data_IF_110888676099
#
_entry.id   IF_110888676099
#
_cell.length_a   1.000
_cell.length_b   1.000
_cell.length_c   1.000
_cell.angle_alpha   90.00
_cell.angle_beta   90.00
_cell.angle_gamma   90.00
#
_symmetry.space_group_name_H-M   'P 1'
#
loop_
_entity.id
_entity.type
_entity.pdbx_description
1 polymer ?
#
# COMPACT_ATOMS: atom_id res chain seq x y z
N UNK A 1 24.80 9.96 21.34
CA UNK A 1 24.01 8.25 21.35
C UNK A 1 23.23 8.21 20.17
N UNK A 2 23.56 8.19 19.03
CA UNK A 2 21.91 7.77 17.87
C UNK A 2 21.41 6.68 18.11
N UNK A 3 19.97 6.68 19.06
CA UNK A 3 19.49 5.67 18.99
C UNK A 3 18.70 5.09 17.79
N UNK A 4 19.47 4.49 16.89
CA UNK A 4 18.51 3.96 15.92
C UNK A 4 17.25 4.09 15.90
N UNK A 5 16.87 4.68 15.45
CA UNK A 5 15.12 4.81 16.07
C UNK A 5 14.56 4.12 14.90
N UNK A 6 14.60 2.53 14.77
CA UNK A 6 13.70 1.62 14.05
C UNK A 6 11.79 1.68 14.41
N UNK A 7 11.39 2.43 13.50
CA UNK A 7 9.67 2.76 13.72
C UNK A 7 9.26 1.87 12.34
N UNK A 8 7.87 1.27 12.79
CA UNK A 8 7.38 0.26 11.77
C UNK A 8 5.93 0.95 11.96
N UNK A 9 5.23 1.15 10.35
CA UNK A 9 3.77 1.28 10.61
C UNK A 9 3.13 0.64 9.58
N UNK A 10 2.21 -0.21 10.05
CA UNK A 10 1.00 -0.99 8.85
C UNK A 10 0.12 -0.29 8.87
N UNK A 11 -0.42 -0.10 7.61
CA UNK A 11 -1.98 -0.05 6.68
C UNK A 11 -2.34 -0.93 5.95
N UNK A 12 -3.87 -0.99 6.01
CA UNK A 12 -4.50 -1.68 5.45
C UNK A 12 -4.63 -1.16 3.95
N UNK A 13 -4.64 -1.61 3.39
CA UNK A 13 -4.99 -1.05 1.38
C UNK A 13 -6.76 -1.55 1.22
N UNK A 14 -7.40 -0.79 1.57
CA UNK A 14 -8.96 -1.22 1.17
C UNK A 14 -9.52 -1.57 -0.29
N UNK A 15 -9.45 -2.69 -0.35
CA UNK A 15 -9.29 -3.51 -1.72
C UNK A 15 -10.31 -3.21 -2.38
N UNK A 16 -10.58 -3.49 -3.48
CA UNK A 16 -10.96 -2.70 -4.84
C UNK A 16 -12.16 -3.57 -5.14
N UNK A 17 -13.49 -3.16 -5.03
CA UNK A 17 -14.76 -3.69 -5.51
C UNK A 17 -14.84 -4.62 -6.65
N UNK A 18 -14.22 -4.67 -7.96
CA UNK A 18 -13.95 -5.23 -8.59
C UNK A 18 -13.05 -6.53 -8.29
N UNK A 19 -12.26 -6.26 -7.42
CA UNK A 19 -10.99 -7.39 -7.53
C UNK A 19 -11.99 -8.75 -6.12
N UNK A 20 -12.78 -8.17 -5.42
CA UNK A 20 -13.90 -8.90 -4.43
C UNK A 20 -15.03 -9.56 -5.30
N UNK A 21 -15.09 -8.42 -6.26
CA UNK A 21 -16.24 -9.47 -6.91
C UNK A 21 -15.76 -10.82 -8.15
N UNK A 22 -14.72 -10.11 -8.64
CA UNK A 22 -13.75 -11.16 -9.79
C UNK A 22 -13.59 -12.63 -8.38
N UNK A 23 -13.07 -12.21 -7.52
CA UNK A 23 -12.49 -13.43 -6.52
C UNK A 23 -14.39 -14.60 -6.61
N UNK A 24 -15.39 -13.88 -6.36
CA UNK A 24 -16.45 -14.53 -5.98
C UNK A 24 -17.25 -14.99 -6.84
N UNK A 25 -16.94 -14.39 -8.11
CA UNK A 25 -17.30 -15.31 -9.82
C UNK A 25 -16.58 -16.22 -9.85
N UNK A 26 -14.82 -16.48 -9.53
CA UNK A 26 -14.05 -17.59 -9.70
C UNK A 26 -14.71 -18.73 -8.69
N UNK A 27 -14.72 -18.29 -7.78
CA UNK A 27 -14.92 -19.43 -6.67
C UNK A 27 -16.23 -20.19 -7.25
N UNK A 28 -17.53 -19.47 -7.47
CA UNK A 28 -18.93 -20.09 -8.16
C UNK A 28 -18.82 -20.56 -9.53
N UNK A 29 -17.95 -20.46 -10.17
CA UNK A 29 -17.32 -21.46 -11.75
C UNK A 29 -16.50 -22.21 -11.22
N UNK A 30 -15.55 -22.05 -10.49
CA UNK A 30 -15.08 -23.22 -9.25
C UNK A 30 -15.89 -24.49 -9.05
N UNK A 31 -16.94 -24.13 -8.24
CA UNK A 31 -17.72 -24.49 -7.60
C UNK A 31 -18.29 -25.55 -8.48
N UNK A 32 -19.25 -24.58 -9.58
CA UNK A 32 -19.87 -25.41 -10.37
C UNK A 32 -19.52 -26.10 -11.55
N UNK A 33 -17.75 -26.30 -11.85
CA UNK A 33 -17.46 -26.91 -12.80
C UNK A 33 -16.64 -28.29 -12.39
N UNK A 34 -16.45 -28.20 -11.12
CA UNK A 34 -16.28 -29.30 -10.15
C UNK A 34 -17.81 -30.27 -9.97
N UNK A 35 -18.64 -29.49 -9.87
CA UNK A 35 -20.04 -29.89 -9.79
C UNK A 35 -20.44 -30.84 -11.13
N UNK A 36 -20.36 -30.18 -12.56
CA UNK A 36 -20.56 -31.40 -13.62
C UNK A 36 -19.70 -32.23 -13.58
N UNK A 37 -17.52 -31.97 -13.18
CA UNK A 37 -17.31 -33.10 -13.25
C UNK A 37 -17.46 -34.53 -12.44
N UNK A 38 -18.67 -33.94 -11.13
CA UNK A 38 -18.60 -34.88 -10.39
C UNK A 38 -19.64 -35.63 -10.95
N UNK A 39 -20.86 -35.16 -12.25
CA UNK A 39 -21.70 -35.40 -13.20
C UNK A 39 -21.63 -36.23 -14.08
N UNK A 40 -19.89 -36.70 -14.16
CA UNK A 40 -19.70 -37.76 -15.22
C UNK A 40 -18.44 -36.85 -16.47
N UNK A 41 -18.50 -35.60 -16.22
CA UNK A 41 -17.71 -34.37 -17.28
C UNK A 41 -16.45 -34.47 -16.92
N UNK A 42 -15.52 -35.10 -17.05
CA UNK A 42 -14.34 -35.13 -16.30
C UNK A 42 -13.29 -34.23 -16.59
N UNK A 43 -13.35 -33.50 -17.93
CA UNK A 43 -13.08 -32.37 -18.53
C UNK A 43 -13.31 -31.00 -17.77
N UNK A 44 -14.99 -31.13 -17.04
CA UNK A 44 -15.21 -29.97 -16.30
C UNK A 44 -14.07 -29.73 -14.81
N UNK A 45 -13.33 -30.89 -14.53
CA UNK A 45 -12.62 -31.31 -13.04
C UNK A 45 -11.17 -30.21 -13.65
N UNK A 46 -10.89 -30.27 -14.85
CA UNK A 46 -9.58 -29.59 -14.67
C UNK A 46 -9.98 -27.96 -15.12
N UNK A 47 -11.03 -27.38 -15.83
CA UNK A 47 -11.33 -26.06 -15.66
C UNK A 47 -11.55 -25.83 -14.00
N UNK A 48 -12.41 -26.44 -13.45
CA UNK A 48 -12.41 -26.55 -11.67
C UNK A 48 -11.47 -26.12 -11.21
N UNK A 49 -10.47 -26.93 -10.96
CA UNK A 49 -8.98 -26.49 -10.60
C UNK A 49 -8.34 -25.37 -11.02
N UNK A 50 -8.95 -25.12 -12.26
CA UNK A 50 -7.57 -23.76 -12.95
C UNK A 50 -8.84 -22.34 -12.47
N UNK A 51 -10.00 -22.46 -12.21
CA UNK A 51 -10.59 -21.65 -11.49
C UNK A 51 -10.59 -21.36 -9.99
N UNK A 52 -10.10 -22.53 -9.55
CA UNK A 52 -9.75 -22.52 -7.97
C UNK A 52 -8.36 -21.85 -8.09
N UNK A 53 -7.65 -21.82 -8.57
CA UNK A 53 -6.39 -21.38 -8.30
C UNK A 53 -6.04 -20.15 -8.85
N UNK A 54 -7.06 -19.44 -10.31
CA UNK A 54 -7.42 -17.84 -10.30
C UNK A 54 -8.33 -17.35 -8.92
N UNK A 55 -9.07 -18.10 -8.22
CA UNK A 55 -9.71 -17.15 -6.92
C UNK A 55 -8.61 -16.84 -6.10
N UNK A 56 -7.96 -18.01 -6.12
CA UNK A 56 -6.22 -18.13 -4.82
C UNK A 56 -5.85 -16.71 -5.01
N UNK A 57 -5.12 -16.44 -6.49
CA UNK A 57 -4.58 -15.37 -6.67
C UNK A 57 -5.40 -14.28 -6.73
N UNK A 58 -6.68 -14.16 -7.07
CA UNK A 58 -7.28 -13.10 -6.68
C UNK A 58 -7.54 -12.94 -5.39
N UNK A 59 -7.59 -13.49 -4.61
CA UNK A 59 -7.71 -13.70 -2.80
C UNK A 59 -6.95 -12.91 -2.54
N UNK A 60 -5.68 -12.98 -2.88
CA UNK A 60 -4.42 -12.18 -2.33
C UNK A 60 -4.18 -11.01 -2.76
N UNK A 61 -4.89 -10.44 -3.86
CA UNK A 61 -4.70 -8.88 -4.74
C UNK A 61 -5.88 -8.36 -3.69
N UNK A 62 -7.08 -9.14 -2.97
CA UNK A 62 -7.86 -8.48 -2.14
C UNK A 62 -7.47 -7.97 -0.87
N UNK A 63 -5.99 -8.78 -0.22
CA UNK A 63 -5.70 -8.21 0.47
C UNK A 63 -4.07 -7.62 1.02
N UNK A 64 -4.71 -6.73 0.69
CA UNK A 64 -3.13 -5.84 0.30
C UNK A 64 -2.61 -5.24 1.74
N UNK A 65 -1.80 -4.80 2.45
CA UNK A 65 -1.03 -4.45 3.42
C UNK A 65 -0.10 -3.73 2.78
N UNK A 66 0.32 -2.20 3.40
CA UNK A 66 1.54 -1.50 3.61
C UNK A 66 2.21 -1.40 4.59
N UNK A 67 3.42 -1.42 4.97
CA UNK A 67 4.44 -1.90 5.63
C UNK A 67 5.11 -0.73 5.78
N UNK A 68 5.42 0.35 6.33
CA UNK A 68 6.32 1.62 6.46
C UNK A 68 7.56 1.27 7.45
N UNK A 69 8.57 1.67 7.06
CA UNK A 69 9.59 1.14 7.96
C UNK A 69 10.71 2.75 7.96
N UNK A 70 10.89 3.01 9.30
CA UNK A 70 11.76 4.08 9.50
C UNK A 70 13.09 3.25 10.22
N UNK A 71 14.30 3.68 9.53
CA UNK A 71 15.86 3.12 10.09
C UNK A 71 16.99 4.04 9.26
N UNK A 72 17.67 4.35 10.33
CA UNK A 72 19.16 5.10 9.65
C UNK A 72 18.77 6.08 8.84
N UNK A 73 17.88 7.13 8.96
CA UNK A 73 17.43 8.26 7.59
C UNK A 73 16.80 7.63 6.33
N UNK A 74 16.20 6.39 6.69
CA UNK A 74 15.65 5.39 5.65
C UNK A 74 14.26 5.21 5.55
N UNK A 75 13.36 5.83 4.73
CA UNK A 75 11.72 5.18 4.59
C UNK A 75 11.84 4.49 3.94
N UNK A 76 11.67 2.72 4.20
CA UNK A 76 11.07 1.88 3.51
C UNK A 76 9.70 1.40 2.89
N UNK A 77 9.32 0.69 1.93
CA UNK A 77 7.86 0.95 2.08
C UNK A 77 7.98 -0.49 1.27
N UNK A 78 7.46 -1.85 2.14
CA UNK A 78 6.95 -3.11 1.88
C UNK A 78 5.19 -3.36 1.52
N UNK A 79 4.91 -4.10 1.06
CA UNK A 79 3.90 -4.14 0.16
C UNK A 79 3.62 -5.77 0.61
N UNK A 80 2.75 -5.86 1.39
CA UNK A 80 1.84 -7.35 2.34
C UNK A 80 1.10 -7.87 1.21
N UNK A 81 0.81 -8.95 0.71
CA UNK A 81 -0.30 -9.56 -0.25
C UNK A 81 -0.69 -11.02 0.75
N UNK A 82 -1.89 -10.94 0.75
CA UNK A 82 -2.33 -12.14 1.77
C UNK A 82 -2.08 -12.68 2.70
N UNK A 83 -1.30 -11.30 3.51
CA UNK A 83 -0.61 -11.41 5.31
C UNK A 83 0.48 -12.38 4.99
N UNK A 84 0.83 -13.08 4.21
CA UNK A 84 2.14 -13.82 4.18
C UNK A 84 3.62 -13.35 2.93
N UNK A 85 2.88 -13.29 2.00
CA UNK A 85 3.95 -12.63 0.91
C UNK A 85 4.45 -10.71 1.16
N UNK A 86 5.57 -10.80 1.27
CA UNK A 86 6.02 -9.67 1.69
C UNK A 86 6.70 -9.46 0.50
N UNK A 87 7.05 -8.17 0.11
CA UNK A 87 8.10 -7.76 -1.25
C UNK A 87 8.26 -6.04 -0.90
N UNK A 88 9.22 -5.27 -0.63
CA UNK A 88 9.90 -3.75 -0.39
C UNK A 88 9.79 -3.82 -1.79
N UNK A 89 9.03 -2.95 -2.12
CA UNK A 89 8.51 -1.78 -3.66
C UNK A 89 8.87 -0.76 -3.29
N UNK A 90 9.61 0.33 -2.26
CA UNK A 90 9.98 1.23 -2.46
C UNK A 90 11.33 1.58 -1.35
N UNK A 91 12.09 3.00 -1.32
CA UNK A 91 12.82 3.33 -0.60
C UNK A 91 13.39 4.15 -0.56
N UNK A 92 13.33 5.36 0.18
CA UNK A 92 13.47 6.72 0.42
C UNK A 92 14.35 6.90 0.87
N UNK A 93 15.60 7.81 0.74
CA UNK A 93 16.67 8.69 1.76
C UNK A 93 15.35 9.84 2.39
N UNK A 94 15.89 10.28 3.90
CA UNK A 94 14.97 11.21 3.94
C UNK A 94 16.41 12.70 3.21
N UNK A 95 17.30 12.62 3.60
CA UNK A 95 18.05 13.18 2.87
C UNK A 95 17.37 14.18 1.48
N UNK A 96 17.53 13.13 0.73
CA UNK A 96 16.87 13.16 -0.56
C UNK A 96 15.42 13.58 -0.58
N UNK A 97 14.45 13.26 0.19
CA UNK A 97 13.14 14.14 0.77
C UNK A 97 13.15 15.38 0.82
N UNK A 98 12.50 16.31 -0.08
CA UNK A 98 11.84 17.51 -0.08
C UNK A 98 11.33 18.33 1.17
N UNK A 99 10.07 17.28 1.31
CA UNK A 99 9.17 18.00 2.01
C UNK A 99 8.47 16.60 2.16
N UNK A 100 7.54 16.42 3.56
CA UNK A 100 6.58 15.46 4.47
C UNK A 100 5.88 16.42 4.50
N UNK A 101 4.79 16.70 4.52
CA UNK A 101 3.45 17.25 5.58
C UNK A 101 1.82 16.74 5.40
N UNK A 102 1.05 16.33 6.14
CA UNK A 102 -0.14 16.74 5.48
C UNK A 102 -0.87 16.67 4.72
N UNK A 103 -1.59 16.46 3.67
CA UNK A 103 -2.17 16.48 2.23
C UNK A 103 -3.23 17.52 2.14
N UNK A 104 -3.13 18.36 3.52
CA UNK A 104 -4.47 19.29 3.61
C UNK A 104 -3.17 20.79 4.07
N UNK A 105 -1.90 20.05 4.18
CA UNK A 105 -1.27 21.78 4.50
C UNK A 105 -1.13 22.68 3.29
N UNK A 106 -1.04 23.99 3.45
CA UNK A 106 -0.42 24.56 3.18
C UNK A 106 0.88 25.14 2.32
N UNK A 107 1.72 24.24 3.45
CA UNK A 107 3.60 24.01 3.10
C UNK A 107 3.35 23.29 1.56
N UNK A 108 2.13 22.64 1.28
CA UNK A 108 2.19 21.94 -0.35
C UNK A 108 1.97 22.65 -1.47
N UNK A 109 1.62 23.41 -1.35
CA UNK A 109 0.86 24.51 -2.26
C UNK A 109 2.11 24.63 -3.34
N UNK A 110 3.32 25.14 -3.30
CA UNK A 110 4.00 25.81 -4.42
C UNK A 110 4.72 24.28 -4.80
N UNK A 111 4.03 22.64 -4.03
CA UNK A 111 4.65 21.23 -5.16
C UNK A 111 3.57 21.41 -5.96
N UNK A 112 2.34 21.51 -4.99
CA UNK A 112 1.32 20.83 -6.00
C UNK A 112 1.08 21.10 -7.25
N UNK A 113 2.20 22.49 -7.74
CA UNK A 113 2.27 23.36 -8.93
C UNK A 113 3.18 22.28 -10.14
N UNK A 114 3.88 21.40 -9.35
CA UNK A 114 4.71 20.73 -9.90
C UNK A 114 3.84 19.48 -10.47
N UNK A 115 4.83 18.73 -11.85
CA UNK A 115 3.88 17.61 -12.48
C UNK A 115 5.01 16.47 -12.20
N UNK A 116 4.16 16.02 -10.98
CA UNK A 116 4.91 14.67 -9.87
C UNK A 116 4.01 13.45 -10.00
N UNK A 117 4.78 12.22 -10.47
CA UNK A 117 3.77 10.93 -10.49
C UNK A 117 3.33 10.63 -9.16
N UNK A 118 2.02 10.77 -8.88
CA UNK A 118 1.74 10.43 -7.39
C UNK A 118 2.00 8.69 -7.45
N UNK A 119 2.37 7.73 -6.06
CA UNK A 119 2.96 6.68 -6.22
C UNK A 119 1.93 6.69 -4.81
N UNK A 120 0.50 6.07 -5.19
CA UNK A 120 -0.42 5.81 -3.74
C UNK A 120 0.19 4.73 -2.70
N UNK A 121 0.40 5.04 -1.87
CA UNK A 121 0.62 3.70 -0.98
C UNK A 121 -0.39 3.63 0.16
N UNK A 122 -1.56 4.62 0.57
CA UNK A 122 -2.18 5.08 1.58
C UNK A 122 -3.16 3.50 1.75
N UNK A 123 -3.99 3.81 2.65
CA UNK A 123 -5.43 2.85 2.46
C UNK A 123 -6.14 3.24 1.38
N UNK A 124 -6.32 4.04 0.77
CA UNK A 124 -6.87 4.32 -0.30
C UNK A 124 -8.30 5.01 0.24
N UNK A 125 -8.47 5.09 1.37
CA UNK A 125 -9.56 5.83 2.27
C UNK A 125 -9.36 7.31 2.71
N UNK A 126 -10.18 8.34 2.05
CA UNK A 126 -10.36 9.77 2.09
C UNK A 126 -11.08 9.99 3.34
N UNK A 127 -10.15 10.00 4.83
CA UNK A 127 -11.19 9.93 5.93
C UNK A 127 -10.90 11.44 6.36
N UNK A 128 -11.94 11.70 7.36
CA UNK A 128 -11.63 13.58 7.60
C UNK A 128 -11.94 13.25 9.05
N UNK A 129 -10.61 14.07 9.94
CA UNK A 129 -9.45 14.28 9.55
C UNK A 129 -8.58 13.52 8.46
N UNK A 130 -8.07 13.80 7.19
CA UNK A 130 -7.53 13.56 6.37
C UNK A 130 -6.07 12.92 6.96
N UNK A 131 -5.61 11.60 7.03
CA UNK A 131 -4.97 11.27 7.83
C UNK A 131 -3.50 10.81 7.19
N UNK A 132 -3.64 11.09 5.51
CA UNK A 132 -2.18 10.81 4.54
C UNK A 132 -1.74 12.15 4.96
N UNK A 133 -0.42 11.17 4.52
CA UNK A 133 0.71 12.44 4.51
C UNK A 133 1.48 12.52 2.76
N UNK A 134 1.79 13.46 2.16
CA UNK A 134 2.16 13.52 0.95
C UNK A 134 3.79 14.21 0.91
N UNK A 135 4.76 13.06 0.21
CA UNK A 135 6.23 13.30 0.74
C UNK A 135 6.73 13.79 -1.12
N UNK A 136 7.13 14.66 -1.75
CA UNK A 136 7.90 15.06 -2.39
C UNK A 136 9.39 14.27 -2.91
N UNK A 137 9.69 13.98 -3.37
CA UNK A 137 10.92 13.42 -3.41
C UNK A 137 11.45 13.82 -4.74
N UNK A 138 13.05 14.02 -4.84
CA UNK A 138 13.77 14.04 -6.13
C UNK A 138 13.23 15.38 -6.97
N UNK A 139 11.92 15.89 -6.91
CA UNK A 139 11.18 16.85 -7.70
C UNK A 139 10.59 16.48 -8.62
N UNK A 140 9.79 15.32 -8.64
CA UNK A 140 9.29 14.71 -10.00
C UNK A 140 8.72 13.40 -8.78
N UNK A 141 8.41 13.05 -8.24
CA UNK A 141 8.11 11.72 -7.35
C UNK A 141 7.33 12.41 -6.00
N UNK A 142 5.72 12.02 -6.02
CA UNK A 142 4.44 12.49 -4.91
C UNK A 142 4.38 10.95 -4.12
N UNK A 143 5.38 11.24 -3.40
CA UNK A 143 4.44 9.78 -2.36
C UNK A 143 3.33 9.88 -1.73
N UNK A 144 2.28 9.49 -1.56
CA UNK A 144 1.32 9.63 -0.83
C UNK A 144 1.15 8.13 0.35
N UNK A 145 1.13 8.25 1.48
CA UNK A 145 1.31 7.26 2.34
C UNK A 145 -0.23 7.80 3.97
N UNK A 146 -0.03 6.76 4.93
CA UNK A 146 -0.37 7.41 6.38
C UNK A 146 0.16 7.03 7.27
N UNK A 147 1.35 7.90 7.98
CA UNK A 147 2.28 7.23 8.62
C UNK A 147 1.54 7.45 10.18
N UNK A 148 1.89 6.26 11.10
CA UNK A 148 1.06 7.20 12.40
C UNK A 148 2.07 7.87 13.06
N UNK A 149 1.82 9.15 14.09
CA UNK A 149 2.22 10.09 14.57
C UNK A 149 3.92 9.45 14.74
N UNK A 150 3.81 8.46 15.45
CA UNK A 150 5.59 7.75 16.05
C UNK A 150 6.83 8.16 14.68
N UNK A 151 6.04 7.22 13.67
CA UNK A 151 6.54 7.58 12.68
C UNK A 151 7.00 9.02 11.94
N UNK A 152 6.07 9.75 12.04
CA UNK A 152 6.26 11.09 11.80
C UNK A 152 7.34 12.06 12.79
N UNK A 153 7.24 11.27 13.82
CA UNK A 153 8.07 12.41 15.22
C UNK A 153 9.47 11.52 14.54
N UNK A 154 9.56 10.29 14.26
CA UNK A 154 11.04 10.21 14.28
C UNK A 154 11.67 10.62 12.75
N UNK A 155 11.16 11.12 11.60
CA UNK A 155 11.35 11.19 10.53
C UNK A 155 11.73 12.91 10.99
N UNK A 156 11.14 13.70 11.77
CA UNK A 156 10.83 15.56 12.07
C UNK A 156 11.99 15.18 12.68
N UNK A 157 12.13 14.11 13.56
CA UNK A 157 13.80 14.41 14.44
C UNK A 157 15.14 14.18 13.98
N UNK A 158 15.07 13.48 12.28
CA UNK A 158 16.35 14.05 11.83
C UNK A 158 16.23 15.20 10.84
N UNK A 159 15.17 15.72 10.32
CA UNK A 159 14.90 16.45 8.95
C UNK A 159 13.86 17.70 9.50
N UNK A 160 13.98 18.67 10.66
CA UNK A 160 12.55 19.23 11.40
C UNK A 160 12.35 20.22 10.30
N UNK A 161 13.32 20.48 9.25
CA UNK A 161 12.77 21.92 8.55
C UNK A 161 11.89 21.18 7.08
N UNK A 162 12.21 19.99 6.66
CA UNK A 162 11.54 19.01 6.06
C UNK A 162 10.02 18.75 6.10
N UNK A 163 9.91 18.23 7.87
CA UNK A 163 8.69 17.41 8.45
C UNK A 163 8.12 18.68 9.04
N UNK A 164 6.05 18.45 8.24
CA UNK A 164 5.22 19.42 8.79
C UNK A 164 4.12 18.56 9.25
N UNK A 165 3.60 18.74 10.55
CA UNK A 165 2.58 18.09 11.02
C UNK A 165 1.13 18.69 11.32
N UNK A 166 0.96 19.85 10.90
CA UNK A 166 0.31 20.50 10.53
C UNK A 166 -1.19 20.00 9.92
#
# INVERSE_FOLDING_TARGET
>A
MNSDTYVECLVARKSSPIMKFLKILLIMLAVAFVFLGLMGYFAALILGIGFGVGAYFASQQCTIEYEYLYLDKEISIDKIMGQSRRKRIATYEVDRMEILAPMNSYHLDDYRRREAKPKDYSSGIVSQPDTRFAMYYEGNELIIFEPNETFVNAVYNVAPRKVFKD
#
